data_IF_536818150661
#
_entry.id   IF_536818150661
#
_cell.length_a   1.000
_cell.length_b   1.000
_cell.length_c   1.000
_cell.angle_alpha   90.00
_cell.angle_beta   90.00
_cell.angle_gamma   90.00
#
_symmetry.space_group_name_H-M   'P 1'
#
loop_
_entity.id
_entity.type
_entity.pdbx_description
1 polymer ?
#
# COMPACT_ATOMS: atom_id res chain seq x y z
N UNK A 1 -7.30 -6.11 -27.03
CA UNK A 1 -5.51 -5.38 -27.06
C UNK A 1 -5.78 -5.12 -25.51
N UNK A 2 -4.94 -5.84 -24.68
CA UNK A 2 -4.51 -6.19 -23.25
C UNK A 2 -4.00 -4.98 -22.82
N UNK A 3 -4.76 -3.86 -21.66
CA UNK A 3 -4.38 -2.28 -21.51
C UNK A 3 -3.20 -2.63 -20.46
N UNK A 4 -1.66 -2.44 -20.90
CA UNK A 4 -0.64 -2.50 -19.76
C UNK A 4 -1.05 -2.12 -18.37
N UNK A 5 -0.18 -3.04 -17.11
CA UNK A 5 -0.04 -2.37 -15.99
C UNK A 5 0.22 -1.41 -15.80
N UNK A 6 -0.30 -0.45 -15.00
CA UNK A 6 -0.21 0.84 -14.55
C UNK A 6 -0.51 1.16 -13.03
N UNK A 7 0.43 2.14 -12.76
CA UNK A 7 0.60 2.12 -11.19
C UNK A 7 0.45 3.89 -11.19
N UNK A 8 -0.36 5.15 -11.03
CA UNK A 8 -0.24 6.27 -11.02
C UNK A 8 -0.14 6.54 -9.19
N UNK A 9 1.05 7.80 -8.83
CA UNK A 9 0.98 7.73 -7.09
C UNK A 9 1.45 9.09 -7.59
N UNK A 10 1.22 9.63 -5.99
CA UNK A 10 1.24 10.87 -6.13
C UNK A 10 3.13 10.90 -5.27
N UNK A 11 3.90 12.38 -5.22
CA UNK A 11 5.29 11.76 -4.29
C UNK A 11 5.49 11.37 -2.72
N UNK A 12 4.36 11.37 -2.17
CA UNK A 12 3.87 11.06 -1.02
C UNK A 12 3.80 9.29 -0.89
N UNK A 13 3.30 9.17 -2.39
CA UNK A 13 3.43 7.03 -2.39
C UNK A 13 2.22 6.74 -1.71
N UNK A 14 1.30 7.77 -1.08
CA UNK A 14 0.16 7.33 -0.42
C UNK A 14 -1.34 7.29 -1.40
N UNK A 15 -1.52 6.26 -1.57
CA UNK A 15 -2.75 6.60 -2.79
C UNK A 15 -3.98 6.61 -1.61
N UNK A 16 -4.95 7.58 -1.93
CA UNK A 16 -5.63 8.35 -0.93
C UNK A 16 -7.01 8.04 -1.36
N UNK A 17 -7.50 7.53 -2.31
CA UNK A 17 -8.52 6.91 -3.21
C UNK A 17 -8.75 8.36 -4.25
N UNK A 18 -8.24 9.82 -4.22
CA UNK A 18 -8.38 10.77 -4.84
C UNK A 18 -8.22 10.79 -5.91
N UNK A 19 -8.55 11.79 -6.88
CA UNK A 19 -8.03 11.62 -8.59
C UNK A 19 -7.55 10.15 -8.99
N UNK A 20 -6.37 10.21 -10.04
CA UNK A 20 -5.91 9.50 -10.95
C UNK A 20 -4.89 8.27 -9.86
N UNK A 21 -4.60 8.56 -8.95
CA UNK A 21 -4.11 7.46 -8.07
C UNK A 21 -4.17 6.43 -8.00
N UNK A 22 -3.65 5.41 -8.05
CA UNK A 22 -4.33 3.66 -8.08
C UNK A 22 -3.41 2.93 -8.82
N UNK A 23 -3.44 1.59 -8.89
CA UNK A 23 -2.96 0.42 -9.47
C UNK A 23 -4.32 0.34 -10.13
N UNK A 24 -3.83 0.06 -12.19
CA UNK A 24 -4.70 0.09 -13.10
C UNK A 24 -4.18 -1.88 -13.54
N UNK A 25 -5.05 -2.30 -13.53
CA UNK A 25 -5.14 -3.72 -14.35
C UNK A 25 -6.09 -3.73 -15.34
N UNK A 26 -5.63 -3.87 -16.78
CA UNK A 26 -7.06 -4.28 -17.99
C UNK A 26 -7.78 -2.81 -17.74
N UNK A 27 -7.22 -1.97 -17.58
CA UNK A 27 -8.00 -0.65 -18.06
C UNK A 27 -8.89 -0.56 -16.55
N UNK A 28 -8.81 -0.96 -15.74
CA UNK A 28 -9.78 -1.09 -13.88
C UNK A 28 -8.97 -0.47 -13.09
N UNK A 29 -9.25 0.35 -12.08
CA UNK A 29 -8.65 0.24 -10.62
C UNK A 29 -8.56 -0.55 -9.74
N UNK A 30 -7.43 -1.61 -9.75
CA UNK A 30 -7.60 -2.71 -8.91
C UNK A 30 -7.33 -2.29 -7.25
N UNK A 31 -6.77 -1.65 -7.13
CA UNK A 31 -6.74 -0.56 -5.76
C UNK A 31 -6.48 0.60 -6.25
N UNK A 32 -7.41 1.73 -5.19
CA UNK A 32 -7.56 3.23 -5.25
C UNK A 32 -6.95 3.61 -3.99
N UNK A 33 -6.51 3.00 -2.97
CA UNK A 33 -6.25 3.31 -1.86
C UNK A 33 -5.28 2.45 -1.53
N UNK A 34 -4.01 2.68 -1.09
CA UNK A 34 -3.09 2.11 -0.21
C UNK A 34 -2.18 2.77 0.49
N UNK A 35 -2.60 3.21 1.86
CA UNK A 35 -2.30 4.10 3.19
C UNK A 35 -1.99 3.32 3.39
N UNK A 36 -0.39 3.83 4.36
CA UNK A 36 0.18 3.44 5.41
C UNK A 36 0.55 4.37 6.46
N UNK A 37 0.56 3.59 7.65
CA UNK A 37 0.38 4.18 9.01
C UNK A 37 1.45 3.50 9.84
N UNK A 38 2.53 3.84 10.13
CA UNK A 38 3.00 3.44 11.44
C UNK A 38 3.55 3.86 12.51
N UNK A 39 4.11 3.32 13.97
CA UNK A 39 3.85 4.13 14.94
C UNK A 39 2.30 5.03 15.37
N UNK A 40 1.47 5.01 14.34
CA UNK A 40 0.24 5.76 14.85
C UNK A 40 0.16 6.69 13.93
N UNK A 41 0.82 6.79 12.98
CA UNK A 41 1.28 8.02 12.14
C UNK A 41 1.71 7.82 10.69
N UNK A 42 1.39 8.54 9.77
CA UNK A 42 2.02 8.31 8.61
C UNK A 42 3.35 8.86 8.34
N UNK A 43 4.31 7.90 7.62
CA UNK A 43 5.68 8.24 7.31
C UNK A 43 6.02 9.41 6.87
N UNK A 44 6.46 10.08 7.45
CA UNK A 44 7.40 11.90 6.73
C UNK A 44 8.31 11.27 5.44
N UNK A 45 7.76 11.83 4.41
CA UNK A 45 8.23 11.51 2.66
C UNK A 45 8.82 12.23 2.59
N UNK A 46 10.60 12.05 2.50
CA UNK A 46 11.06 13.12 2.03
C UNK A 46 11.74 12.70 0.62
N UNK A 47 11.20 11.47 -0.08
CA UNK A 47 11.56 11.39 -1.33
C UNK A 47 10.73 10.60 -1.82
N UNK A 48 9.69 11.13 -2.99
CA UNK A 48 9.15 10.59 -4.16
C UNK A 48 10.01 10.56 -5.65
N UNK A 49 10.47 9.56 -6.03
CA UNK A 49 10.59 9.15 -7.67
C UNK A 49 10.38 7.76 -8.43
N UNK A 50 10.62 8.31 -9.69
CA UNK A 50 10.96 6.71 -10.71
C UNK A 50 11.85 6.19 -10.17
N UNK A 51 12.38 4.83 -10.30
CA UNK A 51 13.40 4.63 -10.39
C UNK A 51 13.68 3.60 -11.54
N UNK A 52 12.55 3.33 -12.60
CA UNK A 52 12.39 2.81 -13.55
C UNK A 52 11.31 2.81 -14.26
N UNK A 53 10.60 2.49 -15.92
CA UNK A 53 10.06 2.57 -15.88
C UNK A 53 8.28 2.03 -15.82
N UNK A 54 8.57 1.18 -14.92
CA UNK A 54 7.73 0.16 -14.24
C UNK A 54 7.55 0.76 -12.66
N UNK A 55 8.64 1.69 -12.34
CA UNK A 55 8.86 1.40 -10.94
C UNK A 55 9.05 2.58 -10.46
N UNK A 56 8.41 3.06 -8.83
CA UNK A 56 8.55 4.34 -8.14
C UNK A 56 9.34 3.69 -6.80
N UNK A 57 10.30 4.72 -6.40
CA UNK A 57 10.80 4.36 -4.89
C UNK A 57 10.27 5.70 -3.87
N UNK A 58 9.83 5.25 -2.91
CA UNK A 58 9.71 6.20 -1.96
C UNK A 58 10.42 6.28 -0.40
N UNK A 59 11.02 7.57 -0.10
CA UNK A 59 11.92 6.83 1.47
C UNK A 59 11.28 8.00 1.93
N UNK A 60 10.92 7.70 3.02
CA UNK A 60 10.74 8.51 4.14
C UNK A 60 10.78 8.10 6.03
N UNK A 61 10.37 8.97 6.80
CA UNK A 61 10.74 8.28 8.17
C UNK A 61 9.78 8.29 9.26
N UNK A 62 9.81 7.48 10.20
CA UNK A 62 8.63 6.92 11.18
C UNK A 62 8.58 7.49 12.65
N UNK A 63 8.17 8.19 13.08
CA UNK A 63 8.18 9.14 14.35
C UNK A 63 7.83 8.49 15.42
N UNK A 64 8.41 7.74 16.36
CA UNK A 64 7.68 7.10 17.45
C UNK A 64 7.81 7.99 18.73
N UNK A 65 6.64 7.78 19.46
CA UNK A 65 6.09 8.63 20.46
C UNK A 65 7.15 8.28 21.78
N UNK A 66 7.62 9.31 22.25
CA UNK A 66 8.79 9.04 23.31
C UNK A 66 10.13 9.15 22.69
N UNK A 67 10.21 9.64 21.16
CA UNK A 67 11.63 9.68 20.78
C UNK A 67 11.80 11.19 21.05
N UNK A 68 13.47 11.39 21.50
CA UNK A 68 14.08 12.24 22.10
C UNK A 68 14.77 13.18 21.53
N UNK A 69 15.89 12.52 20.20
CA UNK A 69 16.68 12.55 19.21
C UNK A 69 16.14 13.35 17.81
N UNK A 70 17.01 14.34 17.70
CA UNK A 70 16.20 14.77 15.96
C UNK A 70 15.96 14.18 15.16
N UNK A 71 16.98 12.96 14.93
CA UNK A 71 17.04 12.18 13.85
C UNK A 71 16.04 10.95 13.90
N UNK A 72 14.78 10.78 13.04
CA UNK A 72 14.00 9.69 13.29
C UNK A 72 14.77 8.22 13.19
N UNK A 73 14.08 7.60 13.98
CA UNK A 73 15.26 6.14 14.43
C UNK A 73 14.67 4.96 13.73
N UNK A 74 13.90 5.28 12.66
CA UNK A 74 12.98 4.62 11.71
C UNK A 74 13.05 4.97 10.62
N UNK A 75 14.02 4.41 9.24
CA UNK A 75 13.73 5.01 8.22
C UNK A 75 12.37 3.65 7.16
N UNK A 76 11.53 4.42 6.48
CA UNK A 76 11.22 3.38 5.57
C UNK A 76 11.12 3.91 4.01
N UNK A 77 11.38 2.95 3.51
CA UNK A 77 11.49 2.44 1.66
C UNK A 77 10.03 1.95 1.30
N UNK A 78 9.48 2.34 0.21
CA UNK A 78 8.34 2.04 -0.51
C UNK A 78 9.06 1.53 -1.55
N UNK A 79 8.76 0.50 -2.59
CA UNK A 79 8.88 -0.13 -3.91
C UNK A 79 7.87 -0.57 -4.61
N UNK A 80 7.47 0.28 -5.34
CA UNK A 80 6.17 0.20 -6.27
C UNK A 80 6.09 -0.67 -7.63
N UNK A 81 5.55 -1.42 -7.91
CA UNK A 81 5.67 -1.52 -9.43
C UNK A 81 4.69 -1.33 -9.85
N UNK A 82 4.61 -1.40 -10.95
CA UNK A 82 3.55 -1.17 -12.21
C UNK A 82 2.50 -2.12 -12.00
N UNK A 83 3.62 -4.03 -12.01
CA UNK A 83 2.59 -5.21 -11.80
C UNK A 83 1.66 -5.45 -10.58
N UNK A 84 1.58 -4.40 -9.99
CA UNK A 84 0.69 -4.74 -8.74
C UNK A 84 1.40 -5.18 -7.65
N UNK A 85 2.79 -5.06 -7.46
CA UNK A 85 3.60 -5.58 -6.35
C UNK A 85 3.91 -4.36 -5.32
N UNK A 86 4.31 -4.24 -4.30
CA UNK A 86 4.00 -3.71 -3.39
C UNK A 86 5.31 -3.93 -1.94
N UNK A 87 6.65 -3.25 -2.42
CA UNK A 87 7.47 -3.62 -0.94
C UNK A 87 7.88 -2.38 -0.07
N UNK A 88 7.50 -2.28 1.32
CA UNK A 88 7.89 -1.29 2.55
C UNK A 88 8.72 -2.23 3.00
N UNK A 89 9.57 -1.30 3.94
CA UNK A 89 10.72 -1.84 4.34
C UNK A 89 11.17 -0.80 5.16
N UNK A 90 11.10 -1.36 6.59
CA UNK A 90 11.45 -0.45 7.71
C UNK A 90 12.59 -0.56 8.26
N UNK A 91 13.61 0.28 8.39
CA UNK A 91 15.10 0.30 8.95
C UNK A 91 15.30 0.90 9.77
N UNK A 92 15.75 0.15 11.53
CA UNK A 92 16.12 0.80 12.33
C UNK A 92 17.48 0.95 12.45
N UNK A 93 17.67 2.07 12.92
CA UNK A 93 18.84 2.53 13.41
C UNK A 93 19.33 2.27 14.88
N UNK A 94 18.37 2.19 15.63
CA UNK A 94 18.01 1.92 16.99
C UNK A 94 18.96 0.95 17.59
N UNK A 95 19.96 1.30 19.11
CA UNK A 95 20.34 0.03 19.48
C UNK A 95 19.78 -0.60 20.30
N UNK A 96 18.49 -0.56 20.21
CA UNK A 96 17.44 -1.59 21.29
C UNK A 96 16.39 -2.03 19.82
N UNK A 97 15.95 -3.52 20.39
CA UNK A 97 14.63 -3.52 19.65
C UNK A 97 13.46 -2.85 19.57
N UNK A 98 13.06 -2.46 18.63
CA UNK A 98 11.59 -1.48 18.47
C UNK A 98 10.61 -2.56 17.84
N UNK A 99 9.18 -2.31 19.02
CA UNK A 99 8.03 -2.66 18.15
C UNK A 99 7.38 -1.63 17.46
N UNK A 100 7.05 -2.30 16.28
CA UNK A 100 6.37 -0.79 14.89
C UNK A 100 5.12 -1.72 14.99
N UNK A 101 3.83 -0.74 15.35
CA UNK A 101 2.69 -1.06 14.64
C UNK A 101 2.45 -0.48 12.87
N UNK A 102 1.91 -1.16 12.47
CA UNK A 102 2.25 -0.71 11.11
C UNK A 102 0.78 -1.20 10.57
N UNK A 103 0.01 -0.48 10.14
CA UNK A 103 -1.52 -0.02 9.20
C UNK A 103 -1.45 -0.08 7.62
N UNK A 104 -1.94 -0.73 7.28
CA UNK A 104 -2.12 -0.53 5.86
C UNK A 104 -3.57 -0.10 5.54
N UNK A 105 -4.19 0.63 4.54
CA UNK A 105 -5.79 0.68 4.40
C UNK A 105 -5.60 0.48 3.22
N UNK A 106 -5.88 -0.26 2.45
CA UNK A 106 -6.59 -0.63 1.55
C UNK A 106 -8.15 -0.36 0.58
N UNK A 107 -8.33 -0.11 -0.85
CA UNK A 107 -10.19 -0.12 -1.18
C UNK A 107 -9.37 0.25 -2.14
N UNK A 108 -10.98 0.09 -3.47
CA UNK A 108 -11.07 0.34 -4.80
C UNK A 108 -12.53 0.16 -5.25
N UNK A 109 -12.64 0.89 -6.11
CA UNK A 109 -13.83 1.12 -6.64
C UNK A 109 -14.18 0.29 -8.30
N UNK A 110 -12.53 -0.66 -8.78
CA UNK A 110 -12.53 -1.27 -9.65
C UNK A 110 -12.96 -0.37 -10.79
N UNK A 111 -13.29 1.39 -11.14
CA UNK A 111 -13.43 1.88 -11.90
C UNK A 111 -12.95 1.41 -13.27
N UNK A 112 -13.75 1.76 -14.25
CA UNK A 112 -12.75 2.10 -15.66
C UNK A 112 -11.61 3.48 -15.67
N UNK A 113 -10.88 3.38 -16.37
CA UNK A 113 -9.72 4.40 -16.24
C UNK A 113 -10.19 5.44 -16.62
N UNK A 114 -10.81 5.64 -17.88
CA UNK A 114 -11.75 6.63 -18.66
C UNK A 114 -12.64 7.42 -17.79
N UNK A 115 -13.57 6.93 -16.88
CA UNK A 115 -13.81 7.09 -15.72
C UNK A 115 -13.84 7.84 -14.81
N UNK A 116 -12.62 7.16 -14.09
CA UNK A 116 -11.20 7.98 -13.09
C UNK A 116 -10.77 9.21 -13.29
N UNK A 117 -10.49 9.48 -15.23
CA UNK A 117 -9.35 10.69 -15.76
C UNK A 117 -10.71 11.46 -15.70
N UNK A 118 -12.21 11.48 -15.82
CA UNK A 118 -12.97 12.50 -15.85
C UNK A 118 -13.26 12.70 -14.61
N UNK A 119 -13.07 12.11 -13.67
CA UNK A 119 -13.41 12.28 -12.22
C UNK A 119 -14.41 11.85 -11.92
N UNK A 120 -14.66 10.71 -12.28
CA UNK A 120 -16.15 10.19 -12.21
C UNK A 120 -16.07 8.56 -12.12
N UNK A 121 -15.68 8.43 -10.63
CA UNK A 121 -15.16 6.90 -10.50
C UNK A 121 -16.97 6.49 -9.40
N UNK A 122 -16.63 5.16 -9.52
CA UNK A 122 -18.24 4.53 -9.05
C UNK A 122 -17.39 4.58 -7.21
N UNK A 123 -18.78 4.29 -6.46
CA UNK A 123 -18.61 4.29 -4.90
C UNK A 123 -17.32 2.73 -4.60
N UNK A 124 -16.45 3.12 -3.95
CA UNK A 124 -15.44 2.22 -3.05
C UNK A 124 -16.52 1.04 -2.94
N UNK A 125 -16.01 -0.24 -3.57
CA UNK A 125 -16.59 -1.56 -2.97
C UNK A 125 -16.39 -2.34 -1.48
N UNK A 126 -17.05 -2.93 -0.94
CA UNK A 126 -16.77 -3.47 0.55
C UNK A 126 -15.71 -4.83 0.02
N UNK A 127 -14.69 -4.32 1.03
CA UNK A 127 -13.89 -6.00 1.26
C UNK A 127 -14.64 -7.23 1.88
N UNK A 128 -13.73 -7.90 2.04
CA UNK A 128 -13.90 -9.04 2.42
C UNK A 128 -12.89 -9.61 2.65
N UNK A 129 -12.42 -10.48 3.90
CA UNK A 129 -10.93 -11.14 4.55
C UNK A 129 -10.66 -12.39 2.78
N UNK A 130 -9.86 -12.34 2.80
CA UNK A 130 -9.33 -13.47 1.88
C UNK A 130 -7.88 -13.39 1.91
N UNK A 131 -7.62 -15.18 2.39
CA UNK A 131 -6.59 -15.66 2.59
C UNK A 131 -5.73 -14.76 3.87
N UNK A 132 -4.55 -14.35 3.37
CA UNK A 132 -3.84 -13.36 3.97
C UNK A 132 -3.98 -11.55 3.42
N UNK A 133 -4.74 -11.74 2.96
CA UNK A 133 -4.79 -9.92 2.70
C UNK A 133 -6.67 -9.88 2.57
N UNK A 134 -6.95 -9.33 1.48
CA UNK A 134 -8.63 -8.98 1.32
C UNK A 134 -8.79 -9.12 0.08
N UNK A 135 -10.52 -9.36 -0.39
CA UNK A 135 -10.66 -9.01 -1.72
C UNK A 135 -11.84 -8.03 -1.86
N UNK A 136 -12.14 -7.58 -3.40
CA UNK A 136 -13.20 -6.55 -3.63
C UNK A 136 -14.16 -7.02 -4.50
N UNK A 137 -15.00 -7.88 -4.54
CA UNK A 137 -16.07 -8.41 -5.80
C UNK A 137 -16.92 -7.61 -6.19
N UNK A 138 -16.74 -7.40 -7.56
CA UNK A 138 -17.30 -6.33 -8.61
C UNK A 138 -17.85 -7.25 -9.37
N UNK A 139 -18.78 -6.91 -10.57
CA UNK A 139 -19.46 -7.71 -12.24
C UNK A 139 -18.35 -8.00 -12.76
N UNK A 140 -18.48 -9.42 -12.72
CA UNK A 140 -17.52 -9.47 -13.91
C UNK A 140 -15.94 -10.26 -13.61
N UNK A 141 -15.44 -9.38 -12.57
CA UNK A 141 -13.97 -9.39 -12.44
C UNK A 141 -13.69 -9.03 -10.48
N UNK A 142 -13.12 -9.20 -9.21
CA UNK A 142 -12.74 -9.32 -8.18
C UNK A 142 -11.11 -8.71 -8.14
N UNK A 143 -11.05 -7.90 -7.62
CA UNK A 143 -9.91 -7.42 -6.86
C UNK A 143 -9.28 -7.85 -5.87
N UNK A 144 -7.87 -8.49 -5.92
CA UNK A 144 -7.40 -9.24 -4.68
C UNK A 144 -6.06 -8.25 -4.41
N UNK A 145 -6.02 -8.35 -3.15
CA UNK A 145 -4.52 -7.86 -2.73
C UNK A 145 -4.36 -9.27 -1.69
N UNK A 146 -3.14 -9.73 -1.50
CA UNK A 146 -2.40 -10.33 -0.55
C UNK A 146 -1.27 -9.77 -0.22
N UNK A 147 -0.85 -10.53 1.34
CA UNK A 147 0.08 -9.55 1.91
C UNK A 147 1.24 -10.54 2.42
N UNK A 148 2.26 -10.57 2.62
CA UNK A 148 3.32 -11.41 3.21
C UNK A 148 4.33 -10.52 3.80
N UNK A 149 4.82 -10.72 5.06
CA UNK A 149 4.29 -11.60 6.25
C UNK A 149 2.81 -11.26 6.39
N UNK A 150 1.49 -12.52 6.85
CA UNK A 150 0.27 -12.45 6.83
C UNK A 150 0.19 -11.37 7.74
N UNK A 151 -0.59 -10.79 7.99
CA UNK A 151 -0.86 -9.21 9.20
C UNK A 151 -1.37 -10.38 10.74
N UNK A 152 -0.99 -9.75 11.34
CA UNK A 152 -1.73 -10.15 12.41
C UNK A 152 -3.63 -9.93 12.83
N UNK A 153 -3.66 -8.73 11.91
CA UNK A 153 -5.43 -8.55 12.00
C UNK A 153 -5.78 -8.03 10.07
N UNK A 154 -6.73 -8.87 9.95
CA UNK A 154 -7.87 -8.36 8.45
C UNK A 154 -9.14 -7.67 8.60
N UNK A 155 -9.26 -6.45 8.79
CA UNK A 155 -10.42 -6.31 9.08
C UNK A 155 -11.15 -5.69 7.95
N UNK A 156 -11.74 -6.19 7.01
CA UNK A 156 -12.68 -6.22 5.62
C UNK A 156 -13.42 -4.56 5.51
N UNK A 157 -14.21 -5.06 6.44
CA UNK A 157 -15.34 -3.69 7.16
C UNK A 157 -14.16 -2.09 6.60
N UNK A 158 -13.00 -2.18 7.15
CA UNK A 158 -12.41 -0.77 6.90
C UNK A 158 -11.65 -0.81 6.20
N UNK A 159 -11.31 -1.65 5.32
CA UNK A 159 -10.33 -2.36 4.22
C UNK A 159 -8.82 -2.48 4.58
N UNK A 160 -8.53 -2.52 6.12
CA UNK A 160 -7.39 -2.77 6.92
C UNK A 160 -6.67 -3.90 7.52
N UNK A 161 -5.03 -3.82 6.93
CA UNK A 161 -4.43 -4.88 7.28
C UNK A 161 -3.84 -4.29 8.66
N UNK A 162 -3.04 -4.93 9.36
CA UNK A 162 -2.53 -5.16 10.59
C UNK A 162 -1.02 -5.75 10.90
N UNK A 163 0.09 -5.22 11.23
CA UNK A 163 1.42 -6.03 11.92
C UNK A 163 2.05 -5.32 13.31
N UNK A 164 2.02 -6.20 13.77
CA UNK A 164 3.26 -5.61 14.95
C UNK A 164 4.76 -6.31 14.87
N UNK A 165 5.38 -5.17 13.94
CA UNK A 165 6.69 -5.89 13.02
C UNK A 165 7.84 -5.55 14.70
N UNK A 166 8.42 -6.51 14.95
CA UNK A 166 9.52 -6.96 15.73
C UNK A 166 10.92 -6.07 14.97
N UNK A 167 11.33 -5.29 14.98
CA UNK A 167 12.70 -4.40 14.36
C UNK A 167 13.88 -4.91 15.17
N UNK A 168 14.66 -5.89 14.93
CA UNK A 168 16.40 -6.11 16.08
C UNK A 168 17.03 -4.50 15.90
N UNK A 169 17.76 -4.34 16.60
CA UNK A 169 18.64 -3.15 17.02
C UNK A 169 19.67 -3.11 15.40
N UNK A 170 19.18 -2.23 15.12
CA UNK A 170 20.12 -2.03 13.35
C UNK A 170 20.00 -2.40 12.33
N UNK A 171 18.70 -3.72 12.43
CA UNK A 171 17.84 -4.52 11.72
C UNK A 171 16.80 -4.05 10.25
N UNK A 172 16.24 -4.77 10.23
CA UNK A 172 15.01 -4.12 9.03
C UNK A 172 13.85 -5.76 9.50
N UNK A 173 12.70 -5.15 8.70
CA UNK A 173 11.86 -5.59 8.11
C UNK A 173 10.88 -5.69 6.74
N UNK A 174 10.34 -6.22 6.36
CA UNK A 174 9.36 -5.74 5.06
C UNK A 174 7.90 -6.44 5.15
N UNK A 175 7.64 -5.46 4.64
CA UNK A 175 5.93 -6.27 4.11
C UNK A 175 5.59 -6.08 2.49
N UNK A 176 5.72 -7.32 1.91
CA UNK A 176 4.89 -7.21 0.28
C UNK A 176 3.41 -7.38 0.28
N UNK A 177 3.16 -6.72 -0.04
CA UNK A 177 1.58 -6.65 -1.12
C UNK A 177 1.71 -6.79 -2.34
N UNK A 178 0.62 -8.12 -3.08
CA UNK A 178 0.33 -7.96 -4.25
C UNK A 178 -0.81 -7.92 -4.43
N UNK A 179 -1.35 -6.80 -5.82
CA UNK A 179 -2.27 -6.70 -5.78
C UNK A 179 -2.85 -7.16 -7.53
N UNK A 180 -4.12 -7.54 -7.79
CA UNK A 180 -4.37 -8.37 -8.66
C UNK A 180 -5.78 -8.08 -8.80
N UNK A 181 -5.92 -8.77 -10.27
CA UNK A 181 -7.41 -8.69 -10.91
C UNK A 181 -7.76 -9.94 -11.29
N UNK A 182 -9.19 -10.54 -10.59
CA UNK A 182 -9.71 -11.99 -11.09
C UNK A 182 -10.90 -11.82 -11.63
N UNK A 183 -10.89 -12.59 -12.94
CA UNK A 183 -12.36 -12.39 -13.70
C UNK A 183 -13.02 -13.63 -12.74
N UNK A 184 -14.33 -13.50 -12.60
CA UNK A 184 -15.34 -13.86 -12.36
C UNK A 184 -16.43 -14.86 -13.39
N UNK A 185 -16.46 -15.85 -13.35
CA UNK A 185 -17.17 -16.53 -14.25
C UNK A 185 -18.94 -16.09 -14.51
#
# INVERSE_FOLDING_TARGET
MALPALAVSPASGQLTGQGLDGYYRDGRRILSRCELRAAGGEPVVVQGRLVAADRARFVGTVRRAGERGPDPEIRMERLRSADGSERITFSSSSVRPVRLPVEIRLGTDLAELGAVAVGLPGPELRAVVHGCGLRWPGPGAQAVVSASPAPAEALASAGLLRWELDLPPGGRRTIELRAGLELTA
#
